data_IF_779947142723
#
_entry.id   IF_779947142723
#
_cell.length_a   1.000
_cell.length_b   1.000
_cell.length_c   1.000
_cell.angle_alpha   90.00
_cell.angle_beta   90.00
_cell.angle_gamma   90.00
#
_symmetry.space_group_name_H-M   'P 1'
#
loop_
_entity.id
_entity.type
_entity.pdbx_description
1 polymer ?
#
# COMPACT_ATOMS: atom_id res chain seq x y z
N UNK A 1 -0.38 -22.91 -1.20
CA UNK A 1 -0.93 -22.36 0.23
C UNK A 1 0.53 -20.79 -0.09
N UNK A 2 1.77 -21.35 0.57
CA UNK A 2 3.08 -19.92 0.62
C UNK A 2 3.12 -19.16 -0.69
N UNK A 3 3.47 -20.48 -1.79
CA UNK A 3 3.46 -19.61 -3.15
C UNK A 3 2.28 -18.73 -3.84
N UNK A 4 1.04 -19.32 -3.51
CA UNK A 4 -0.02 -18.61 -3.78
C UNK A 4 -0.28 -17.39 -2.88
N UNK A 5 0.13 -16.99 -1.95
CA UNK A 5 0.20 -16.21 -0.77
C UNK A 5 1.33 -14.83 -1.06
N UNK A 6 2.40 -15.25 -1.54
CA UNK A 6 3.38 -14.45 -2.30
C UNK A 6 2.79 -14.07 -3.43
N UNK A 7 2.60 -14.86 -4.46
CA UNK A 7 1.71 -14.34 -5.96
C UNK A 7 0.66 -13.21 -5.80
N UNK A 8 -0.12 -13.52 -4.80
CA UNK A 8 -1.02 -12.46 -4.56
C UNK A 8 -0.23 -11.33 -4.33
N UNK A 9 0.32 -11.33 -3.19
CA UNK A 9 0.73 -10.44 -3.21
C UNK A 9 1.74 -9.25 -3.63
N UNK A 10 2.43 -10.29 -4.69
CA UNK A 10 3.24 -9.36 -5.38
C UNK A 10 2.39 -8.46 -6.38
N UNK A 11 1.19 -9.64 -7.08
CA UNK A 11 -0.11 -9.01 -8.14
C UNK A 11 -0.78 -8.28 -7.64
N UNK A 12 -1.28 -7.50 -6.23
CA UNK A 12 -1.53 -6.48 -5.94
C UNK A 12 -0.81 -5.46 -5.64
N UNK A 13 0.47 -5.65 -5.55
CA UNK A 13 2.03 -4.03 -5.47
C UNK A 13 2.16 -4.05 -7.12
N UNK A 14 1.97 -5.09 -7.69
CA UNK A 14 2.12 -4.66 -9.37
C UNK A 14 0.65 -3.98 -9.55
N UNK A 15 -0.22 -4.59 -9.17
CA UNK A 15 -1.59 -3.48 -10.13
C UNK A 15 -1.64 -2.41 -9.12
N UNK A 16 -1.34 -2.12 -8.23
CA UNK A 16 -1.61 -0.55 -7.70
C UNK A 16 -0.73 0.01 -8.18
N UNK A 17 0.49 -0.18 -8.10
CA UNK A 17 1.63 0.79 -8.52
C UNK A 17 1.61 0.86 -10.16
N UNK A 18 0.74 0.08 -10.75
CA UNK A 18 0.36 0.30 -12.32
C UNK A 18 -0.50 1.33 -12.25
N UNK A 19 -1.56 1.58 -11.18
CA UNK A 19 -2.56 2.47 -10.67
C UNK A 19 -1.58 3.50 -10.77
N UNK A 20 -0.92 3.80 -9.94
CA UNK A 20 0.15 5.15 -9.48
C UNK A 20 0.65 5.66 -10.83
N UNK A 21 1.19 4.90 -12.22
CA UNK A 21 1.72 5.41 -12.96
C UNK A 21 0.82 5.28 -13.99
N UNK A 22 -0.52 5.26 -13.88
CA UNK A 22 -1.75 5.86 -14.97
C UNK A 22 -1.79 7.09 -15.25
N UNK A 23 -2.40 7.68 -16.12
CA UNK A 23 -2.91 8.99 -16.13
C UNK A 23 -4.12 9.21 -17.36
N UNK A 24 -4.89 8.04 -17.02
CA UNK A 24 -5.89 7.63 -18.04
C UNK A 24 -6.93 7.38 -17.28
N UNK A 25 -7.91 6.61 -17.61
CA UNK A 25 -8.85 5.54 -17.19
C UNK A 25 -9.07 4.27 -16.45
N UNK A 26 -8.21 4.49 -16.85
CA UNK A 26 -6.99 2.94 -16.67
C UNK A 26 -6.72 2.93 -14.87
N UNK A 27 -6.04 4.29 -14.41
CA UNK A 27 -6.44 4.27 -13.02
C UNK A 27 -7.21 3.98 -11.83
N UNK A 28 -8.29 4.38 -12.51
CA UNK A 28 -9.27 3.87 -11.85
C UNK A 28 -9.61 1.91 -11.52
N UNK A 29 -9.91 1.36 -12.44
CA UNK A 29 -9.69 0.62 -12.91
C UNK A 29 -8.71 -0.65 -11.85
N UNK A 30 -7.25 -0.07 -12.54
CA UNK A 30 -6.25 -0.80 -11.61
C UNK A 30 -6.37 -0.60 -9.79
N UNK A 31 -7.11 0.75 -9.66
CA UNK A 31 -6.83 1.08 -8.35
C UNK A 31 -8.39 -0.11 -7.57
N UNK A 32 -9.17 0.09 -8.55
CA UNK A 32 -10.60 -1.26 -7.77
C UNK A 32 -9.84 -2.73 -8.21
N UNK A 33 -9.00 -3.08 -8.85
CA UNK A 33 -8.54 -4.28 -8.67
C UNK A 33 -7.69 -5.34 -7.83
N UNK A 34 -6.95 -3.44 -7.93
CA UNK A 34 -5.61 -3.47 -6.25
C UNK A 34 -6.58 -4.10 -5.15
N UNK A 35 -7.89 -3.57 -5.16
CA UNK A 35 -8.47 -3.46 -3.85
C UNK A 35 -8.85 -4.92 -3.50
N UNK A 36 -9.20 -5.63 -4.58
CA UNK A 36 -9.81 -7.27 -5.06
C UNK A 36 -8.62 -7.96 -4.83
N UNK A 37 -7.60 -7.21 -5.24
CA UNK A 37 -6.71 -8.79 -4.59
C UNK A 37 -5.72 -8.07 -3.60
N UNK A 38 -5.98 -7.21 -2.77
CA UNK A 38 -5.54 -6.91 -0.99
C UNK A 38 -6.30 -7.26 -0.12
N UNK A 39 -7.95 -7.67 -0.68
CA UNK A 39 -8.63 -8.56 0.29
C UNK A 39 -8.57 -10.04 -0.38
N UNK A 40 -8.09 -10.44 -1.49
CA UNK A 40 -7.85 -11.99 -1.57
C UNK A 40 -6.15 -12.40 -0.49
N UNK A 41 -5.41 -11.53 -0.37
CA UNK A 41 -4.44 -11.66 0.01
C UNK A 41 -4.40 -11.71 1.60
N UNK A 42 -5.50 -10.40 2.40
CA UNK A 42 -5.87 -10.85 3.41
C UNK A 42 -6.02 -12.32 3.62
N UNK A 43 -7.34 -12.78 2.82
CA UNK A 43 -8.13 -14.06 3.09
C UNK A 43 -7.21 -15.27 3.13
N UNK A 44 -6.34 -15.08 2.50
CA UNK A 44 -5.03 -16.10 2.25
C UNK A 44 -4.47 -16.32 3.80
N UNK A 45 -4.15 -14.85 4.48
CA UNK A 45 -3.09 -14.73 5.47
C UNK A 45 -3.91 -15.18 6.86
N UNK A 46 -5.55 -15.23 6.57
CA UNK A 46 -6.33 -15.75 7.59
C UNK A 46 -6.55 -16.97 7.12
N UNK A 47 -6.65 -17.62 6.37
CA UNK A 47 -6.39 -19.05 5.98
C UNK A 47 -5.20 -19.94 6.61
N UNK A 48 -4.28 -19.05 6.11
CA UNK A 48 -2.76 -19.60 6.46
C UNK A 48 -2.69 -19.54 7.90
N UNK A 49 -3.45 -18.87 9.03
CA UNK A 49 -3.17 -18.51 10.59
C UNK A 49 -4.09 -19.76 10.88
N UNK A 50 -5.19 -19.92 10.49
CA UNK A 50 -6.11 -21.29 10.75
C UNK A 50 -5.38 -22.30 10.64
N UNK A 51 -5.17 -22.42 9.67
CA UNK A 51 -4.32 -24.36 9.36
C UNK A 51 -2.65 -24.06 9.96
N UNK A 52 -2.76 -23.16 10.69
CA UNK A 52 -1.15 -23.15 11.63
C UNK A 52 0.11 -22.90 10.28
N UNK A 53 -0.28 -22.83 9.56
CA UNK A 53 0.57 -23.03 8.25
C UNK A 53 1.68 -21.01 8.47
N UNK A 54 3.35 -21.32 8.84
CA UNK A 54 3.78 -20.36 8.94
C UNK A 54 3.87 -19.75 7.48
N UNK A 55 3.93 -18.16 7.81
CA UNK A 55 4.22 -17.41 6.16
C UNK A 55 5.29 -16.60 6.70
N UNK A 56 5.63 -15.43 5.84
CA UNK A 56 6.27 -14.51 5.76
C UNK A 56 6.06 -13.62 4.96
N UNK A 57 6.16 -12.24 4.85
CA UNK A 57 6.25 -11.40 3.87
C UNK A 57 7.48 -10.82 2.50
N UNK A 58 8.14 -12.05 2.45
CA UNK A 58 9.27 -12.11 1.68
C UNK A 58 8.70 -12.42 0.33
N UNK A 59 9.49 -11.39 -0.73
CA UNK A 59 8.88 -11.67 -2.00
C UNK A 59 10.45 -11.06 -3.15
N UNK A 60 9.88 -11.29 -4.37
CA UNK A 60 10.79 -10.48 -5.04
C UNK A 60 10.83 -9.28 -5.20
N UNK A 61 11.25 -8.68 -5.77
CA UNK A 61 10.95 -7.31 -6.31
C UNK A 61 10.13 -7.55 -7.85
N UNK A 62 9.23 -6.21 -7.36
CA UNK A 62 7.84 -5.93 -8.72
C UNK A 62 8.73 -4.71 -9.54
N UNK A 63 8.93 -5.49 -10.78
CA UNK A 63 9.56 -4.18 -11.68
C UNK A 63 8.57 -3.49 -12.54
N UNK A 64 8.54 -2.18 -11.79
CA UNK A 64 7.60 -1.02 -12.44
C UNK A 64 8.13 -0.38 -13.51
N UNK A 65 9.46 -0.52 -13.57
CA UNK A 65 9.96 0.45 -14.56
C UNK A 65 10.14 0.52 -16.16
N UNK A 66 8.98 0.60 -16.54
CA UNK A 66 8.23 0.54 -18.05
C UNK A 66 8.09 1.80 -18.68
N UNK A 67 8.18 1.89 -20.46
CA UNK A 67 8.21 2.56 -21.22
C UNK A 67 6.44 2.94 -21.71
N UNK A 68 5.86 1.69 -21.48
CA UNK A 68 4.34 2.04 -21.97
C UNK A 68 3.90 0.81 -20.85
N UNK A 69 2.33 0.94 -20.61
CA UNK A 69 1.45 0.54 -19.81
C UNK A 69 1.10 -1.24 -19.72
N UNK A 70 1.60 -1.01 -20.84
CA UNK A 70 0.64 -2.57 -21.51
C UNK A 70 2.02 -3.96 -21.19
N UNK A 71 2.67 -3.62 -21.29
CA UNK A 71 4.12 -4.55 -20.28
C UNK A 71 3.67 -4.70 -19.04
N UNK A 72 2.97 -3.71 -18.39
CA UNK A 72 3.22 -3.92 -16.77
C UNK A 72 1.32 -5.12 -16.49
N UNK A 73 0.80 -4.46 -17.62
CA UNK A 73 -0.87 -4.72 -18.33
C UNK A 73 -0.36 -6.50 -18.40
N UNK A 74 0.33 -6.98 -19.15
CA UNK A 74 1.09 -8.41 -18.94
C UNK A 74 1.44 -9.19 -18.02
N UNK A 75 2.24 -8.48 -17.32
CA UNK A 75 2.87 -8.51 -16.24
C UNK A 75 2.36 -9.09 -15.27
N UNK A 76 0.80 -7.95 -14.98
CA UNK A 76 -0.58 -8.46 -13.85
C UNK A 76 -1.25 -9.73 -14.63
N UNK A 77 -1.20 -9.91 -15.85
CA UNK A 77 -1.87 -11.11 -16.61
C UNK A 77 -1.34 -12.39 -16.39
N UNK A 78 -0.07 -12.44 -16.62
CA UNK A 78 0.88 -13.51 -15.68
C UNK A 78 0.55 -14.03 -14.92
N UNK A 79 0.76 -12.96 -13.91
CA UNK A 79 0.84 -13.19 -12.46
C UNK A 79 -0.68 -13.68 -12.09
N UNK A 80 -1.73 -12.88 -12.13
CA UNK A 80 -3.17 -13.53 -12.18
C UNK A 80 -3.15 -15.34 -13.06
N UNK A 81 -2.55 -14.87 -13.84
CA UNK A 81 -2.51 -16.69 -14.04
C UNK A 81 -2.39 -17.66 -13.64
N UNK A 82 -0.82 -17.31 -13.27
CA UNK A 82 -0.27 -17.96 -12.20
C UNK A 82 -0.73 -18.20 -10.83
N UNK A 83 -1.45 -17.47 -10.40
CA UNK A 83 -2.61 -17.51 -9.19
C UNK A 83 -3.76 -18.53 -9.57
N UNK A 84 -4.41 -18.71 -10.44
CA UNK A 84 -5.21 -19.47 -10.58
C UNK A 84 -4.59 -20.46 -10.91
N UNK A 85 -3.64 -20.89 -11.11
CA UNK A 85 -3.02 -22.03 -11.24
C UNK A 85 -2.32 -22.93 -10.02
N UNK A 86 -2.56 -21.90 -8.71
CA UNK A 86 -2.08 -22.24 -7.71
C UNK A 86 -3.30 -22.70 -6.60
N UNK A 87 -4.38 -21.80 -7.22
CA UNK A 87 -5.88 -21.57 -6.42
C UNK A 87 -5.90 -23.20 -5.50
N UNK A 88 -5.54 -24.17 -6.43
CA UNK A 88 -6.19 -25.34 -5.91
C UNK A 88 -4.92 -26.19 -4.82
N UNK A 89 -4.02 -25.14 -4.17
CA UNK A 89 -3.44 -25.04 -3.18
C UNK A 89 -3.65 -24.42 -2.20
N UNK A 90 -5.22 -24.00 -2.04
CA UNK A 90 -6.22 -23.22 -1.17
C UNK A 90 -7.40 -24.20 -0.53
N UNK A 91 -7.19 -24.71 0.63
CA UNK A 91 -8.15 -25.52 1.06
C UNK A 91 -9.87 -25.14 0.94
N UNK A 92 -9.95 -23.61 1.33
CA UNK A 92 -11.02 -23.09 1.22
C UNK A 92 -12.14 -23.07 -0.05
N UNK A 93 -12.90 -24.05 -0.07
CA UNK A 93 -13.80 -23.88 -1.36
C UNK A 93 -14.09 -22.14 -1.91
N UNK A 94 -14.87 -22.18 -0.81
CA UNK A 94 -15.72 -20.59 -0.92
C UNK A 94 -14.74 -19.63 -1.46
N UNK A 95 -13.69 -19.49 -0.79
CA UNK A 95 -12.92 -18.30 -1.00
C UNK A 95 -11.99 -18.80 -2.68
N UNK A 96 -11.48 -19.79 -2.67
CA UNK A 96 -11.45 -20.53 -3.88
C UNK A 96 -11.90 -20.05 -5.09
N UNK A 97 -13.59 -20.80 -5.21
CA UNK A 97 -14.20 -19.85 -6.08
C UNK A 97 -14.68 -18.55 -5.82
N UNK A 98 -14.65 -17.90 -4.72
CA UNK A 98 -14.44 -16.26 -4.94
C UNK A 98 -13.35 -15.57 -5.93
N UNK A 99 -12.17 -16.11 -5.47
CA UNK A 99 -10.53 -15.66 -5.95
C UNK A 99 -10.63 -16.44 -7.49
N UNK A 100 -11.07 -17.15 -8.26
CA UNK A 100 -11.39 -17.74 -9.34
C UNK A 100 -12.12 -17.08 -10.28
N UNK A 101 -13.51 -16.60 -9.39
CA UNK A 101 -14.74 -15.66 -10.18
C UNK A 101 -14.06 -14.29 -10.70
N UNK A 102 -13.38 -13.69 -9.62
CA UNK A 102 -12.62 -12.29 -9.40
C UNK A 102 -11.57 -11.84 -10.40
N UNK A 103 -10.55 -13.06 -10.39
CA UNK A 103 -9.73 -13.27 -11.22
C UNK A 103 -9.66 -13.28 -12.35
N UNK A 104 -10.47 -14.34 -12.62
CA UNK A 104 -11.07 -14.61 -14.71
C UNK A 104 -11.56 -13.06 -15.31
N UNK A 105 -12.49 -12.53 -14.14
CA UNK A 105 -12.60 -11.44 -14.45
C UNK A 105 -11.89 -10.16 -14.64
N UNK A 106 -11.31 -10.04 -13.77
CA UNK A 106 -9.75 -8.96 -13.86
C UNK A 106 -9.16 -9.34 -15.24
N UNK A 107 -8.53 -10.49 -15.16
CA UNK A 107 -7.65 -11.01 -16.65
C UNK A 107 -8.81 -10.63 -17.79
N UNK A 108 -10.03 -10.96 -17.83
CA UNK A 108 -10.63 -10.25 -18.81
C UNK A 108 -10.37 -8.95 -19.46
N UNK A 109 -10.61 -7.97 -18.28
CA UNK A 109 -10.74 -6.25 -18.08
C UNK A 109 -9.22 -6.03 -18.72
N UNK A 110 -8.29 -6.74 -18.05
CA UNK A 110 -6.91 -6.23 -18.44
C UNK A 110 -6.50 -5.92 -20.00
N UNK A 111 -6.91 -7.20 -20.63
CA UNK A 111 -6.93 -7.17 -22.22
C UNK A 111 -7.55 -6.47 -22.40
N UNK A 112 -8.50 -5.70 -22.22
CA UNK A 112 -9.15 -4.16 -23.44
C UNK A 112 -8.90 -3.10 -22.93
N UNK A 113 -7.89 -3.09 -21.92
CA UNK A 113 -7.47 -1.75 -21.11
C UNK A 113 -6.39 -1.19 -22.41
N UNK A 114 -6.56 0.41 -22.58
CA UNK A 114 -5.74 1.01 -23.71
C UNK A 114 -4.53 0.87 -23.04
N UNK A 115 -3.87 1.09 -24.30
CA UNK A 115 -1.75 1.12 -23.83
C UNK A 115 -1.99 2.61 -23.48
N UNK A 116 -1.02 3.36 -22.69
CA UNK A 116 -0.39 4.75 -22.40
C UNK A 116 1.15 4.71 -22.27
N UNK A 117 1.59 5.54 -23.01
CA UNK A 117 3.03 6.37 -22.22
C UNK A 117 3.46 6.72 -20.86
N UNK A 118 4.29 5.56 -20.29
CA UNK A 118 4.30 6.44 -18.57
C UNK A 118 5.55 6.37 -18.41
N UNK A 119 6.67 6.69 -19.15
CA UNK A 119 7.92 6.87 -18.66
C UNK A 119 8.32 8.14 -17.89
N UNK A 120 6.65 9.43 -18.20
CA UNK A 120 7.09 10.42 -16.93
C UNK A 120 6.96 10.06 -15.64
N UNK A 121 6.66 8.85 -15.43
CA UNK A 121 6.51 8.48 -13.78
C UNK A 121 7.98 8.00 -13.28
N UNK A 122 9.19 7.84 -14.59
CA UNK A 122 10.15 7.51 -13.94
C UNK A 122 11.32 8.36 -14.49
N UNK A 123 11.56 9.74 -14.80
CA UNK A 123 12.06 10.43 -15.42
C UNK A 123 13.14 11.25 -14.68
N UNK A 124 12.55 11.13 -13.49
CA UNK A 124 13.52 11.58 -12.12
C UNK A 124 13.38 13.24 -12.43
N UNK A 125 12.55 14.08 -13.14
CA UNK A 125 12.68 15.21 -13.11
C UNK A 125 12.54 16.18 -11.67
N UNK A 126 11.27 15.27 -10.97
CA UNK A 126 11.35 15.89 -9.63
C UNK A 126 10.81 17.20 -9.61
N UNK A 127 9.55 17.38 -10.94
CA UNK A 127 8.46 18.53 -11.23
C UNK A 127 7.29 18.20 -10.61
N UNK A 128 6.78 18.62 -10.12
CA UNK A 128 5.30 18.38 -9.82
C UNK A 128 4.06 18.96 -10.81
N UNK A 129 3.24 18.46 -11.32
CA UNK A 129 2.64 19.09 -12.40
C UNK A 129 1.54 20.99 -11.72
N UNK A 130 1.54 22.03 -12.58
CA UNK A 130 1.30 23.27 -12.10
C UNK A 130 2.04 23.38 -10.83
N UNK A 131 3.06 23.10 -10.05
CA UNK A 131 3.45 23.69 -9.21
C UNK A 131 4.93 23.99 -9.14
N UNK A 132 5.37 24.96 -9.03
CA UNK A 132 6.80 25.60 -8.47
C UNK A 132 7.13 25.41 -7.41
N UNK A 133 8.08 24.25 -7.21
CA UNK A 133 9.24 24.00 -6.32
C UNK A 133 10.43 25.07 -6.00
N UNK A 134 10.82 25.16 -4.97
CA UNK A 134 11.86 25.84 -4.95
C UNK A 134 13.00 24.63 -4.44
N UNK A 135 14.38 24.34 -4.41
CA UNK A 135 15.37 23.25 -4.38
C UNK A 135 14.71 22.65 -2.95
N UNK A 136 14.65 23.50 -2.09
CA UNK A 136 14.52 23.32 -0.59
C UNK A 136 13.48 22.22 -0.39
N UNK A 137 12.38 22.73 -1.01
CA UNK A 137 10.80 22.24 -0.79
C UNK A 137 10.64 21.29 -1.64
N UNK A 138 11.47 21.26 -3.20
CA UNK A 138 11.62 20.03 -3.81
C UNK A 138 12.25 18.74 -3.38
N UNK A 139 13.53 18.64 -2.61
CA UNK A 139 14.56 17.70 -1.91
C UNK A 139 13.31 17.04 -0.39
N UNK A 140 12.88 18.39 -0.24
CA UNK A 140 12.34 17.94 0.90
C UNK A 140 11.12 17.07 1.25
N UNK A 141 9.96 17.58 0.04
CA UNK A 141 8.97 16.74 -0.81
C UNK A 141 9.48 15.08 -1.30
N UNK A 142 10.72 15.10 -1.63
CA UNK A 142 11.07 13.82 -2.38
C UNK A 142 11.63 12.78 -1.57
N UNK A 143 12.36 13.79 -0.20
CA UNK A 143 12.57 12.89 0.92
C UNK A 143 11.20 12.22 1.37
N UNK A 144 10.50 13.43 2.15
CA UNK A 144 9.01 12.61 2.22
C UNK A 144 8.39 11.69 1.96
N UNK A 145 8.33 11.66 1.02
CA UNK A 145 7.84 10.62 -0.36
C UNK A 145 7.94 9.01 -0.54
N UNK A 146 9.24 9.49 0.07
CA UNK A 146 10.26 8.11 0.00
C UNK A 146 10.31 7.58 0.88
N UNK A 147 10.47 7.98 2.04
CA UNK A 147 10.01 7.47 3.93
C UNK A 147 8.39 7.06 4.19
N UNK A 148 7.51 7.94 3.45
CA UNK A 148 6.69 7.79 4.00
C UNK A 148 6.13 7.09 2.94
N UNK A 149 5.64 6.50 1.98
CA UNK A 149 5.28 5.71 1.23
C UNK A 149 5.83 4.27 1.35
N UNK A 150 6.95 4.18 1.72
CA UNK A 150 7.73 2.80 2.25
C UNK A 150 7.22 2.71 3.66
N UNK A 151 6.66 3.59 4.45
CA UNK A 151 5.75 3.83 6.08
C UNK A 151 4.72 2.90 5.89
N UNK A 152 3.89 3.64 5.15
CA UNK A 152 2.66 3.16 5.20
C UNK A 152 2.58 1.97 4.30
N UNK A 153 3.38 0.90 3.28
CA UNK A 153 3.73 -0.03 3.16
C UNK A 153 3.97 -1.45 3.88
N UNK A 154 4.49 -0.44 4.85
CA UNK A 154 4.87 -1.47 6.32
C UNK A 154 3.59 -1.08 7.24
N UNK A 155 2.96 -0.36 7.55
CA UNK A 155 2.34 -0.26 8.35
C UNK A 155 0.81 -1.52 7.88
N UNK A 156 0.34 -0.89 6.67
CA UNK A 156 -0.54 -1.93 5.97
C UNK A 156 -0.17 -3.42 6.65
N UNK A 157 1.39 -3.50 6.21
CA UNK A 157 1.67 -5.09 6.11
C UNK A 157 1.60 -5.42 7.42
N UNK A 158 2.10 -4.86 8.37
CA UNK A 158 2.01 -4.91 10.02
C UNK A 158 0.48 -4.57 10.80
N UNK A 159 -0.22 -3.96 10.36
CA UNK A 159 -1.53 -4.34 10.77
C UNK A 159 -2.14 -5.50 10.38
N UNK A 160 -2.15 -5.57 9.06
CA UNK A 160 -2.73 -7.13 8.38
C UNK A 160 -2.36 -7.92 9.14
N UNK A 161 -1.12 -8.56 9.63
CA UNK A 161 -0.45 -9.06 10.14
C UNK A 161 -1.47 -9.40 11.72
N UNK A 162 -0.80 -8.48 12.54
CA UNK A 162 -1.38 -7.86 13.80
C UNK A 162 -3.26 -8.67 13.72
N UNK A 163 -4.05 -8.32 12.82
CA UNK A 163 -5.31 -8.27 12.53
C UNK A 163 -5.56 -10.07 12.41
N UNK A 164 -4.71 -10.57 11.41
CA UNK A 164 -4.93 -11.68 11.30
C UNK A 164 -4.26 -12.96 12.56
N UNK A 165 -3.88 -12.49 12.93
CA UNK A 165 -3.24 -13.16 14.20
C UNK A 165 -3.93 -12.87 15.73
N UNK A 166 -4.78 -12.21 15.51
CA UNK A 166 -5.66 -11.37 16.57
C UNK A 166 -7.00 -12.07 16.88
N UNK A 167 -7.57 -12.57 18.02
CA UNK A 167 -9.19 -12.84 18.07
C UNK A 167 -9.79 -11.85 18.99
N UNK A 168 -9.58 -10.79 19.00
CA UNK A 168 -10.00 -9.49 19.51
C UNK A 168 -10.15 -8.85 18.53
N UNK A 169 -12.04 -9.04 18.49
CA UNK A 169 -13.00 -8.35 17.51
C UNK A 169 -12.61 -6.09 17.46
N UNK A 170 -12.24 -5.86 18.89
CA UNK A 170 -12.05 -4.26 18.64
C UNK A 170 -10.61 -4.41 18.34
N UNK A 171 -9.47 -5.13 18.32
CA UNK A 171 -8.36 -4.60 18.15
C UNK A 171 -8.32 -4.85 16.46
N UNK A 172 -8.71 -5.89 16.29
CA UNK A 172 -9.33 -6.08 14.35
C UNK A 172 -10.18 -5.20 13.91
N UNK A 173 -11.09 -4.50 14.58
CA UNK A 173 -11.61 -3.33 14.09
C UNK A 173 -10.48 -2.33 13.52
N UNK A 174 -9.66 -1.79 14.36
CA UNK A 174 -9.08 -0.43 15.07
C UNK A 174 -7.91 -0.89 13.87
N UNK A 175 -7.23 -2.04 14.02
CA UNK A 175 -6.22 -2.57 13.11
C UNK A 175 -6.87 -2.50 11.09
N UNK A 176 -8.03 -2.33 11.13
CA UNK A 176 -8.73 -2.34 9.83
C UNK A 176 -8.84 -1.47 9.67
N UNK A 177 -9.24 -0.01 10.61
CA UNK A 177 -9.16 1.45 10.18
C UNK A 177 -8.01 1.88 9.56
N UNK A 178 -6.88 1.82 10.39
CA UNK A 178 -5.60 1.84 10.50
C UNK A 178 -5.03 1.42 8.81
N UNK A 179 -5.56 0.21 8.50
CA UNK A 179 -5.29 -0.35 7.22
C UNK A 179 -5.77 0.71 5.92
N UNK A 180 -6.91 1.18 6.11
CA UNK A 180 -7.99 1.56 4.93
C UNK A 180 -7.08 2.94 4.87
N UNK A 181 -6.86 3.59 6.03
CA UNK A 181 -6.35 5.47 5.87
C UNK A 181 -4.90 4.72 5.93
N UNK A 182 -3.73 3.83 5.45
CA UNK A 182 -2.48 3.91 5.26
C UNK A 182 -2.43 3.59 3.95
N UNK A 183 -3.84 2.99 3.18
CA UNK A 183 -3.69 2.23 1.72
C UNK A 183 -3.84 3.69 1.49
N UNK A 184 -4.82 4.86 1.49
CA UNK A 184 -5.67 6.18 1.18
C UNK A 184 -3.98 6.99 1.00
N UNK A 185 -3.03 7.33 1.85
CA UNK A 185 -1.65 7.56 2.60
C UNK A 185 -1.22 7.11 1.29
N UNK A 186 -0.66 5.70 0.95
CA UNK A 186 -0.05 5.10 0.31
C UNK A 186 -0.15 5.12 -1.38
N UNK A 187 -1.43 5.67 -1.47
CA UNK A 187 -2.40 5.77 -2.74
C UNK A 187 -1.82 7.72 -3.40
N UNK A 188 -2.04 8.39 -2.57
CA UNK A 188 -1.81 10.02 -2.25
C UNK A 188 -0.28 10.29 -2.75
N UNK A 189 0.50 9.44 -2.06
CA UNK A 189 1.86 9.31 -1.90
C UNK A 189 2.61 8.91 -3.06
N UNK A 190 2.36 7.67 -4.15
CA UNK A 190 2.70 6.90 -4.76
C UNK A 190 2.17 7.57 -5.97
N UNK A 191 1.40 8.33 -6.26
CA UNK A 191 0.58 9.08 -7.36
C UNK A 191 1.35 10.61 -7.36
N UNK A 192 1.72 11.11 -6.46
CA UNK A 192 2.66 12.21 -6.12
C UNK A 192 3.91 12.16 -6.71
N UNK A 193 4.42 10.49 -6.17
CA UNK A 193 6.03 10.27 -6.70
C UNK A 193 5.61 10.01 -8.40
N UNK A 194 4.84 9.59 -9.33
CA UNK A 194 4.41 9.43 -10.44
C UNK A 194 4.64 10.76 -11.05
N UNK A 195 3.93 11.61 -10.31
CA UNK A 195 4.23 12.65 -11.07
C UNK A 195 5.12 13.42 -11.22
N UNK A 196 6.33 13.26 -9.60
CA UNK A 196 7.28 13.95 -10.17
C UNK A 196 8.61 12.96 -10.73
N UNK A 197 8.29 11.65 -11.40
CA UNK A 197 8.93 11.19 -12.04
C UNK A 197 9.87 9.92 -11.28
N UNK A 198 9.67 9.83 -9.78
CA UNK A 198 10.38 9.04 -8.98
C UNK A 198 9.65 7.89 -8.25
N UNK A 199 8.99 6.98 -9.19
CA UNK A 199 7.62 6.26 -8.69
C UNK A 199 8.69 5.11 -8.48
N UNK A 200 8.62 4.26 -7.11
CA UNK A 200 9.38 3.49 -6.67
C UNK A 200 8.33 2.40 -5.86
N UNK A 201 8.55 0.96 -6.24
CA UNK A 201 7.80 -0.18 -5.01
C UNK A 201 8.67 -0.16 -3.92
N UNK A 202 7.79 -0.05 -2.70
CA UNK A 202 8.45 -0.07 -1.13
C UNK A 202 9.68 -1.64 -1.21
N UNK A 203 10.57 -1.38 -0.65
CA UNK A 203 11.25 -2.66 -0.19
C UNK A 203 10.73 -3.67 0.26
N UNK A 204 11.23 -4.97 0.13
CA UNK A 204 10.74 -5.80 0.95
C UNK A 204 10.96 -5.88 2.34
N UNK A 205 9.73 -6.15 3.46
CA UNK A 205 9.57 -5.95 4.87
C UNK A 205 10.31 -7.38 6.13
N UNK A 206 11.55 -6.92 6.85
CA UNK A 206 12.02 -8.08 7.54
C UNK A 206 10.66 -8.24 8.63
N UNK A 207 11.15 -9.80 9.13
CA UNK A 207 10.50 -10.39 9.33
C UNK A 207 9.96 -9.71 11.00
N UNK A 208 10.90 -9.22 11.77
CA UNK A 208 10.88 -8.61 12.95
C UNK A 208 10.37 -7.66 13.03
N UNK A 209 9.66 -6.70 12.01
CA UNK A 209 8.99 -5.59 11.78
C UNK A 209 7.60 -5.66 12.29
N UNK A 210 7.04 -7.19 11.45
CA UNK A 210 5.84 -7.36 11.64
C UNK A 210 5.40 -8.44 12.44
N UNK A 211 6.38 -8.83 13.25
CA UNK A 211 6.58 -10.46 13.98
C UNK A 211 6.82 -9.65 15.61
N UNK A 212 6.73 -8.76 15.95
CA UNK A 212 7.06 -8.30 17.05
C UNK A 212 6.30 -9.08 18.41
N UNK A 213 6.93 -9.38 19.20
CA UNK A 213 6.87 -9.51 20.75
C UNK A 213 5.59 -8.92 21.16
N UNK A 214 5.96 -7.89 21.55
CA UNK A 214 4.96 -6.94 22.27
C UNK A 214 4.24 -5.54 22.13
N UNK A 215 2.84 -6.27 21.37
CA UNK A 215 1.96 -5.32 20.97
C UNK A 215 1.75 -4.01 21.95
N UNK A 216 1.69 -3.89 23.16
CA UNK A 216 1.50 -2.65 24.10
C UNK A 216 2.75 -1.83 23.41
N UNK A 217 3.93 -2.48 23.81
CA UNK A 217 4.95 -1.34 23.37
C UNK A 217 4.65 -1.10 21.94
N UNK A 218 4.63 -1.81 20.74
CA UNK A 218 4.62 -1.58 19.13
C UNK A 218 3.96 -0.23 19.47
N UNK A 219 2.37 -0.53 19.93
CA UNK A 219 1.65 0.75 19.86
C UNK A 219 1.86 2.24 20.56
N UNK A 220 2.59 1.62 21.57
CA UNK A 220 3.50 3.25 22.08
C UNK A 220 4.52 3.54 21.37
N UNK A 221 5.25 2.93 20.44
CA UNK A 221 6.46 3.45 19.79
C UNK A 221 6.03 3.96 18.11
N UNK A 222 4.32 3.36 17.84
CA UNK A 222 3.32 4.05 16.73
C UNK A 222 2.85 5.28 17.38
N UNK A 223 2.27 5.29 18.30
CA UNK A 223 2.17 6.46 18.51
C UNK A 223 3.47 7.78 18.27
N UNK A 224 4.60 7.51 19.28
CA UNK A 224 5.81 8.32 18.98
C UNK A 224 6.25 8.74 17.59
N UNK A 225 5.99 7.38 16.51
CA UNK A 225 6.62 7.65 15.26
C UNK A 225 5.33 8.83 14.82
N UNK A 226 3.93 8.01 15.02
CA UNK A 226 2.97 9.55 14.27
C UNK A 226 3.33 10.51 15.04
N UNK A 227 3.58 11.14 15.81
CA UNK A 227 4.08 12.46 16.28
C UNK A 227 5.26 13.15 15.32
N UNK A 228 6.19 12.32 15.08
CA UNK A 228 7.58 12.22 14.37
C UNK A 228 6.87 13.12 13.06
N UNK A 229 5.92 12.11 12.31
CA UNK A 229 5.37 12.19 11.07
C UNK A 229 4.64 13.54 10.97
N UNK A 230 3.64 14.00 12.01
CA UNK A 230 3.15 15.39 12.17
C UNK A 230 3.80 16.37 11.92
N UNK A 231 5.28 16.28 12.86
CA UNK A 231 6.07 17.25 12.47
C UNK A 231 6.54 17.44 11.33
N UNK A 232 7.04 16.46 10.86
CA UNK A 232 7.87 16.44 9.48
C UNK A 232 6.53 17.02 8.18
N UNK A 233 5.02 16.95 8.26
CA UNK A 233 4.25 16.96 7.51
C UNK A 233 4.10 18.52 7.67
N UNK A 234 4.03 18.96 9.17
CA UNK A 234 4.07 20.52 9.33
C UNK A 234 5.48 21.29 8.78
N UNK A 235 6.68 20.70 8.74
CA UNK A 235 8.07 21.51 8.22
C UNK A 235 7.52 21.34 6.60
N UNK A 236 6.72 20.31 6.00
CA UNK A 236 6.73 20.45 4.60
C UNK A 236 5.49 21.14 4.27
N UNK A 237 4.77 21.26 5.10
CA UNK A 237 3.49 22.33 4.75
C UNK A 237 4.18 23.50 4.83
N UNK A 238 4.94 23.62 5.97
CA UNK A 238 5.17 25.36 6.13
C UNK A 238 6.47 25.62 4.86
N UNK A 239 7.33 24.40 4.54
CA UNK A 239 8.20 24.45 3.30
C UNK A 239 7.47 25.15 1.99
N UNK A 240 6.45 24.28 1.62
CA UNK A 240 5.61 24.36 0.53
C UNK A 240 4.80 25.59 0.07
N UNK A 241 3.93 26.03 1.13
CA UNK A 241 3.01 26.96 1.26
C UNK A 241 3.33 28.30 1.31
N UNK A 242 4.73 28.66 0.34
CA UNK A 242 5.14 29.99 0.20
C UNK A 242 5.29 29.34 -1.25
N UNK A 243 4.87 28.28 -1.92
CA UNK A 243 4.79 28.49 -3.44
C UNK A 243 3.79 26.97 -3.63
N UNK A 244 2.64 26.70 -3.11
CA UNK A 244 1.58 25.97 -3.62
C UNK A 244 0.56 26.15 -2.18
N UNK A 245 -0.73 26.62 -2.08
CA UNK A 245 -1.91 26.66 -1.07
C UNK A 245 -2.28 25.03 -1.11
N UNK A 246 -2.72 24.36 -2.51
CA UNK A 246 -2.88 23.02 -2.45
C UNK A 246 -1.88 22.13 -1.63
N UNK A 247 -0.71 22.48 -1.65
CA UNK A 247 0.12 21.37 -0.81
C UNK A 247 0.17 21.22 0.26
N UNK A 248 0.55 23.06 0.79
CA UNK A 248 -0.27 22.95 2.54
C UNK A 248 -0.82 22.52 2.78
N UNK A 249 -2.44 22.57 1.90
CA UNK A 249 -3.89 21.91 2.65
C UNK A 249 -4.28 20.58 2.40
N UNK A 250 -3.03 20.02 1.72
CA UNK A 250 -3.11 18.65 1.67
C UNK A 250 -2.54 18.26 2.47
N UNK A 251 -1.08 18.50 2.90
CA UNK A 251 -0.17 18.16 4.54
C UNK A 251 -0.80 18.51 5.44
N UNK A 252 -1.88 19.63 5.46
CA UNK A 252 -2.54 19.76 6.99
C UNK A 252 -3.78 18.61 7.22
N UNK A 253 -4.37 18.73 5.96
CA UNK A 253 -5.44 17.28 5.73
C UNK A 253 -4.47 15.90 6.19
N UNK A 254 -3.63 15.44 5.91
CA UNK A 254 -2.71 14.51 6.45
C UNK A 254 -2.46 14.41 7.52
N UNK A 255 -2.07 15.26 8.18
CA UNK A 255 -1.40 15.60 9.66
C UNK A 255 -2.73 16.00 10.62
N UNK A 256 -4.02 15.89 10.17
CA UNK A 256 -5.34 15.83 10.84
C UNK A 256 -5.74 14.29 11.20
N UNK A 257 -5.22 13.63 10.14
CA UNK A 257 -5.50 11.98 10.33
C UNK A 257 -4.83 11.54 10.78
N UNK A 258 -3.35 11.84 11.09
CA UNK A 258 -2.64 11.63 12.16
C UNK A 258 -3.18 11.41 13.47
N UNK A 259 -3.46 12.46 13.80
CA UNK A 259 -4.46 12.81 14.96
C UNK A 259 -5.49 11.33 15.40
N UNK A 260 -5.87 11.41 14.34
CA UNK A 260 -6.81 10.07 14.71
C UNK A 260 -5.96 8.74 14.37
N UNK A 261 -5.61 8.55 13.84
CA UNK A 261 -4.48 7.71 13.81
C UNK A 261 -3.73 7.73 15.89
N UNK A 262 -3.06 8.20 16.14
CA UNK A 262 -3.11 8.37 17.51
C UNK A 262 -3.87 8.05 18.38
N UNK A 263 -5.01 8.54 18.34
CA UNK A 263 -6.68 8.24 19.08
C UNK A 263 -7.15 7.24 19.44
N UNK A 264 -6.50 6.37 17.64
CA UNK A 264 -7.09 4.49 17.71
C UNK A 264 -6.22 3.86 18.01
N UNK A 265 -4.61 4.31 18.23
CA UNK A 265 -3.64 3.60 19.10
C UNK A 265 -3.88 3.47 20.12
N UNK A 266 -4.06 4.71 20.97
CA UNK A 266 -4.24 4.99 22.52
C UNK A 266 -6.06 4.49 22.89
N UNK A 267 -6.79 3.66 21.53
CA UNK A 267 -8.21 3.27 22.20
C UNK A 267 -7.88 1.90 22.02
N UNK A 268 -6.53 1.13 21.49
CA UNK A 268 -6.36 -0.29 21.56
C UNK A 268 -5.25 -0.48 23.03
N UNK A 269 -4.47 0.79 23.25
CA UNK A 269 -3.73 0.34 24.50
C UNK A 269 -4.84 0.62 25.47
N UNK A 270 -5.51 0.94 25.48
CA UNK A 270 -6.89 1.27 26.55
C UNK A 270 -7.59 -0.09 27.08
N UNK A 271 -7.72 -0.99 25.79
CA UNK A 271 -8.40 -2.27 25.38
C UNK A 271 -7.12 -3.15 26.10
N UNK A 272 -6.23 -2.81 25.71
CA UNK A 272 -5.26 -4.34 26.04
C UNK A 272 -4.94 -4.50 27.51
N UNK A 273 -5.13 -2.85 28.63
CA UNK A 273 -4.78 -2.88 30.19
C UNK A 273 -6.59 -3.36 30.73
N UNK A 274 -7.24 -4.22 30.03
CA UNK A 274 -8.40 -4.17 30.69
C UNK A 274 -8.77 -5.76 31.29
#
# INVERSE_FOLDING_TARGET
MKALFIEVHEAWLATLFTGFMSKTQNKQKLYDFSDILFRHFTWLENDMVKQNIAYDYNRKQVPIKVATLDVMLHDIQKRLTTILELLDSCNDKAITHRMKSDLNYIVSVLKTLPNEEVTSAFDAKREYPNVTLNEEACNALTLFLFEESYKEYELIMVYNYSKANSNDAFLNRIFQILIDESIFHLRSFGQMMSEMGILATPRVLMEEIYKFDDLEQFLKDGIQEEMGAKEACKKLSEAVSANSAEFASFFDFINNQENYHIALMEEALANLNQ
#
